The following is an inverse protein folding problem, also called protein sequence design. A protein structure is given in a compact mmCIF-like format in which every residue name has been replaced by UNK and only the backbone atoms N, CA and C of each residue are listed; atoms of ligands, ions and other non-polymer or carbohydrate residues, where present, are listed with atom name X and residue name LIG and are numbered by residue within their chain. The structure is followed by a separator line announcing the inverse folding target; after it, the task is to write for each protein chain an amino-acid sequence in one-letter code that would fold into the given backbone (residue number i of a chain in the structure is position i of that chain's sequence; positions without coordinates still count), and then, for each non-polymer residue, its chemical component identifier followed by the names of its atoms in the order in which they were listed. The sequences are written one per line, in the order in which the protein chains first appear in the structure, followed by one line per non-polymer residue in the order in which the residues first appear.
data_IF_407451775269
#
_entry.id   IF_407451775269
#
_cell.length_a   1.000
_cell.length_b   1.000
_cell.length_c   1.000
_cell.angle_alpha   90.00
_cell.angle_beta   90.00
_cell.angle_gamma   90.00
#
_symmetry.space_group_name_H-M   'P 1'
#
loop_
_entity.id
_entity.type
_entity.pdbx_description
1 polymer ?
#
# COMPACT_ATOMS: atom_id res chain seq x y z
N UNK A 1 0.50 12.62 11.75
CA UNK A 1 0.34 10.74 11.48
C UNK A 1 -0.04 10.08 12.69
N UNK A 2 0.84 9.82 13.65
CA UNK A 2 0.48 9.05 15.14
C UNK A 2 -0.64 9.92 16.05
N UNK A 3 -0.42 11.20 16.10
CA UNK A 3 -1.12 11.83 17.08
C UNK A 3 -2.42 12.54 16.90
N UNK A 4 -2.85 11.83 15.12
CA UNK A 4 -4.03 12.07 14.49
C UNK A 4 -4.59 10.79 14.31
N UNK A 5 -4.43 9.52 14.68
CA UNK A 5 -5.30 8.71 14.30
C UNK A 5 -4.45 7.60 13.40
N UNK A 6 -3.29 8.25 12.63
CA UNK A 6 -3.15 7.31 11.71
C UNK A 6 -1.84 6.73 11.87
N UNK A 7 -1.42 5.73 10.93
CA UNK A 7 -0.49 4.63 11.06
C UNK A 7 1.00 5.08 10.51
N UNK A 8 2.29 5.36 10.69
CA UNK A 8 3.34 5.39 9.68
C UNK A 8 3.18 3.75 8.75
N UNK A 9 3.77 4.54 7.48
CA UNK A 9 4.21 3.11 6.80
C UNK A 9 5.37 2.80 6.89
N UNK A 10 6.31 1.98 6.23
CA UNK A 10 7.75 2.24 6.30
C UNK A 10 8.44 3.38 6.48
N UNK A 11 9.23 3.42 7.45
CA UNK A 11 10.21 4.76 8.42
C UNK A 11 11.33 4.81 6.71
N UNK A 12 11.98 3.70 6.28
CA UNK A 12 13.07 3.92 5.14
C UNK A 12 13.24 2.41 4.43
N UNK A 13 13.89 2.74 3.31
CA UNK A 13 14.00 1.46 2.30
C UNK A 13 14.59 0.42 2.98
N UNK A 14 15.77 0.58 4.62
CA UNK A 14 15.79 -0.23 5.10
C UNK A 14 14.98 -1.19 6.10
N UNK A 15 13.39 -0.19 6.32
CA UNK A 15 12.49 -1.32 7.11
C UNK A 15 11.59 -2.26 6.14
N UNK A 16 11.51 -1.63 5.00
CA UNK A 16 10.72 -2.80 4.16
C UNK A 16 10.81 -3.03 3.25
N UNK A 17 10.85 -4.03 2.50
CA UNK A 17 10.79 -4.14 1.03
C UNK A 17 9.49 -3.97 0.40
N UNK A 18 9.83 -3.37 -0.92
CA UNK A 18 8.80 -2.56 -1.57
C UNK A 18 8.70 -3.09 -2.78
N UNK A 19 8.20 -3.73 -3.97
CA UNK A 19 8.46 -3.89 -5.34
C UNK A 19 7.12 -2.68 -5.44
N UNK A 20 7.59 -1.56 -6.11
CA UNK A 20 7.68 -0.94 -7.11
C UNK A 20 6.87 -1.31 -8.63
N UNK A 21 6.27 -0.46 -9.23
CA UNK A 21 6.17 -0.66 -10.61
C UNK A 21 7.38 -0.62 -11.26
N UNK A 22 8.11 0.34 -10.99
CA UNK A 22 9.68 0.39 -12.04
C UNK A 22 10.55 -0.84 -11.98
N UNK A 23 10.29 -1.95 -10.37
CA UNK A 23 11.02 -3.06 -10.12
C UNK A 23 10.37 -4.28 -11.24
N UNK A 24 9.38 -4.39 -11.71
CA UNK A 24 8.41 -5.08 -12.43
C UNK A 24 7.88 -4.72 -14.11
N UNK A 25 8.37 -3.60 -14.29
CA UNK A 25 8.14 -2.78 -15.70
C UNK A 25 9.17 -3.50 -16.85
N UNK A 26 10.23 -4.24 -16.36
CA UNK A 26 10.60 -4.87 -17.52
C UNK A 26 10.13 -6.59 -17.57
N UNK A 27 9.86 -6.69 -16.86
CA UNK A 27 9.01 -8.46 -16.14
C UNK A 27 8.18 -8.71 -17.06
N UNK A 28 8.25 -9.84 -17.94
CA UNK A 28 6.93 -10.40 -18.70
C UNK A 28 5.71 -10.80 -17.45
N UNK A 29 4.42 -10.60 -18.01
CA UNK A 29 3.47 -10.72 -16.92
C UNK A 29 3.41 -12.25 -16.57
N UNK A 30 3.98 -12.90 -17.61
CA UNK A 30 3.81 -14.27 -17.53
C UNK A 30 5.06 -15.11 -17.02
N UNK A 31 5.99 -14.25 -16.56
CA UNK A 31 7.28 -14.21 -15.87
C UNK A 31 7.31 -13.86 -14.05
N UNK A 32 5.93 -13.09 -14.13
CA UNK A 32 5.89 -12.29 -12.41
C UNK A 32 6.05 -13.06 -11.31
N UNK A 33 5.28 -13.77 -11.27
CA UNK A 33 4.71 -15.17 -9.98
C UNK A 33 6.57 -15.17 -9.91
N UNK A 34 6.93 -15.92 -10.84
CA UNK A 34 7.74 -16.67 -10.74
C UNK A 34 9.41 -15.72 -10.53
N UNK A 35 9.63 -14.64 -10.90
CA UNK A 35 10.27 -13.69 -10.25
C UNK A 35 10.15 -13.24 -9.55
N UNK A 36 8.99 -12.76 -8.54
CA UNK A 36 8.70 -12.51 -7.74
C UNK A 36 8.92 -13.73 -6.42
N UNK A 37 8.67 -15.13 -6.46
CA UNK A 37 8.99 -16.15 -5.90
C UNK A 37 10.31 -16.22 -5.49
N UNK A 38 11.42 -15.97 -6.53
CA UNK A 38 12.91 -15.76 -6.45
C UNK A 38 13.45 -14.86 -5.76
N UNK A 39 12.78 -13.46 -6.14
CA UNK A 39 13.12 -12.02 -5.37
C UNK A 39 12.82 -12.41 -3.77
N UNK A 40 11.72 -12.75 -3.44
CA UNK A 40 11.00 -12.72 -2.59
C UNK A 40 11.91 -13.67 -1.39
N UNK A 41 12.12 -14.63 -2.01
CA UNK A 41 13.04 -15.94 -0.80
C UNK A 41 14.31 -15.33 -0.66
N UNK A 42 14.87 -14.45 -1.12
CA UNK A 42 16.39 -14.15 -0.28
C UNK A 42 16.58 -13.53 0.98
N UNK A 43 17.37 -13.60 1.52
CA UNK A 43 17.52 -13.61 2.91
C UNK A 43 17.28 -12.27 3.56
N UNK A 44 17.87 -11.43 2.67
CA UNK A 44 17.72 -9.72 2.64
C UNK A 44 16.05 -9.79 2.98
N UNK A 45 15.35 -10.08 1.73
CA UNK A 45 13.69 -9.90 2.02
C UNK A 45 13.39 -10.23 3.19
N UNK A 46 12.90 -11.35 3.61
CA UNK A 46 12.76 -12.08 4.93
C UNK A 46 13.32 -11.64 6.02
N UNK A 47 13.99 -10.81 5.90
CA UNK A 47 14.27 -10.22 7.53
C UNK A 47 13.78 -8.88 7.83
N UNK A 48 12.76 -8.61 6.32
CA UNK A 48 12.23 -6.91 6.29
C UNK A 48 11.45 -7.55 7.15
N UNK A 49 10.37 -5.89 7.93
CA UNK A 49 9.53 -5.77 8.53
C UNK A 49 8.32 -6.06 8.16
N UNK A 50 8.09 -6.00 6.65
CA UNK A 50 7.05 -6.56 6.06
C UNK A 50 7.32 -6.60 4.07
N UNK A 51 6.68 -7.28 3.56
CA UNK A 51 6.85 -7.70 1.93
C UNK A 51 5.81 -6.65 1.63
N UNK A 52 5.73 -5.73 0.71
CA UNK A 52 5.07 -5.49 0.04
C UNK A 52 4.94 -5.00 -1.85
N UNK A 53 4.07 -5.47 -2.65
CA UNK A 53 4.00 -5.73 -4.15
C UNK A 53 3.20 -4.45 -4.58
N UNK A 54 3.53 -3.36 -5.26
CA UNK A 54 2.74 -2.62 -6.07
C UNK A 54 2.00 -2.71 -7.50
N UNK A 55 0.78 -2.90 -7.40
CA UNK A 55 0.45 -3.11 -8.94
C UNK A 55 -0.63 -2.37 -9.43
N UNK A 56 -0.74 -1.84 -10.55
CA UNK A 56 -1.78 -0.60 -11.48
C UNK A 56 -2.55 -1.56 -12.40
N UNK A 57 -2.56 -2.72 -12.51
CA UNK A 57 -3.69 -3.72 -13.19
C UNK A 57 -4.30 -4.87 -12.47
N UNK A 58 -5.34 -5.41 -12.65
CA UNK A 58 -5.80 -6.42 -12.52
C UNK A 58 -5.20 -8.02 -12.61
N UNK A 59 -4.70 -7.96 -13.79
CA UNK A 59 -3.78 -8.88 -15.09
C UNK A 59 -1.89 -9.26 -13.61
N UNK A 60 -1.51 -7.88 -13.30
CA UNK A 60 -0.90 -8.20 -12.38
C UNK A 60 -0.89 -8.68 -11.18
N UNK A 61 -2.09 -7.98 -10.01
CA UNK A 61 -3.12 -8.33 -9.04
C UNK A 61 -2.97 -10.31 -9.46
N UNK A 62 -3.14 -10.84 -10.21
CA UNK A 62 -3.77 -11.92 -10.43
C UNK A 62 -2.68 -13.37 -10.55
N UNK A 63 -0.90 -12.56 -10.99
CA UNK A 63 0.01 -12.83 -11.16
C UNK A 63 0.19 -13.06 -9.74
N UNK A 64 0.25 -11.69 -8.54
CA UNK A 64 0.43 -11.69 -7.70
C UNK A 64 -0.11 -12.26 -6.46
N UNK A 65 -1.37 -12.91 -6.42
CA UNK A 65 -1.95 -13.64 -6.28
C UNK A 65 -1.56 -15.06 -6.17
N UNK A 66 -0.54 -15.74 -6.83
CA UNK A 66 -0.18 -16.95 -7.26
C UNK A 66 1.53 -17.00 -6.43
N UNK A 67 1.97 -15.99 -6.23
CA UNK A 67 3.23 -16.21 -5.56
C UNK A 67 3.08 -17.27 -3.89
N UNK A 68 4.19 -17.81 -3.48
CA UNK A 68 3.84 -18.50 -2.66
C UNK A 68 3.53 -18.09 -1.38
N UNK A 69 2.50 -18.31 -0.50
CA UNK A 69 2.13 -18.10 0.19
C UNK A 69 3.26 -17.40 1.97
N UNK A 70 3.26 -16.30 2.18
CA UNK A 70 4.42 -16.10 2.78
C UNK A 70 5.22 -15.18 2.73
N UNK A 71 5.62 -15.06 1.39
CA UNK A 71 5.99 -14.12 0.52
C UNK A 71 6.37 -12.81 0.54
N UNK A 72 4.84 -12.27 0.62
CA UNK A 72 3.81 -11.38 0.52
C UNK A 72 3.11 -10.85 2.05
N UNK A 73 3.16 -9.34 2.21
CA UNK A 73 2.75 -9.27 3.42
C UNK A 73 1.16 -8.44 2.89
N UNK A 74 1.63 -7.36 2.12
CA UNK A 74 0.59 -7.05 1.49
C UNK A 74 0.78 -6.65 -0.01
N UNK A 75 -0.40 -6.24 -0.96
CA UNK A 75 -0.34 -5.96 -2.15
C UNK A 75 -1.27 -4.29 -2.07
N UNK A 76 -0.14 -3.33 -2.75
CA UNK A 76 -0.74 -1.95 -2.85
C UNK A 76 -1.67 -2.11 -4.03
N UNK A 77 -2.75 -1.60 -4.30
CA UNK A 77 -3.25 -1.54 -5.40
C UNK A 77 -3.36 0.24 -6.18
N UNK A 78 -2.58 0.37 -6.67
CA UNK A 78 -2.08 1.74 -6.83
C UNK A 78 -3.40 2.33 -8.21
N UNK A 79 -3.55 4.02 -7.71
CA UNK A 79 -4.79 4.07 -8.06
C UNK A 79 -5.50 3.94 -9.23
N UNK A 80 -6.45 2.38 -8.76
CA UNK A 80 -7.76 1.49 -9.14
C UNK A 80 -8.64 2.84 -8.64
N UNK A 81 -10.05 2.82 -9.42
CA UNK A 81 -10.93 2.45 -8.63
C UNK A 81 -11.91 2.16 -7.48
N UNK A 82 -13.04 2.36 -7.41
CA UNK A 82 -13.59 1.44 -6.27
C UNK A 82 -13.98 0.49 -6.86
N UNK A 83 -14.51 0.01 -8.15
CA UNK A 83 -14.72 -1.13 -8.92
C UNK A 83 -13.94 -2.21 -8.87
N UNK A 84 -12.51 -1.81 -9.24
CA UNK A 84 -11.09 -2.32 -9.25
C UNK A 84 -11.19 -2.82 -8.07
N UNK A 85 -11.15 -1.97 -7.08
CA UNK A 85 -10.69 -2.41 -5.38
C UNK A 85 -11.70 -3.53 -4.81
N UNK A 86 -13.36 -3.04 -5.40
CA UNK A 86 -13.59 -4.66 -5.03
C UNK A 86 -13.72 -5.87 -5.66
N UNK A 87 -13.39 -5.74 -7.03
CA UNK A 87 -13.35 -7.00 -7.82
C UNK A 87 -11.40 -7.34 -7.41
N UNK A 88 -10.50 -6.63 -7.00
CA UNK A 88 -9.41 -7.51 -6.10
C UNK A 88 -9.62 -8.10 -4.86
N UNK A 89 -10.68 -7.45 -4.26
CA UNK A 89 -10.67 -7.83 -2.66
C UNK A 89 -11.43 -9.14 -3.05
N UNK A 90 -12.25 -9.09 -4.11
CA UNK A 90 -13.13 -10.48 -4.63
C UNK A 90 -12.08 -11.38 -4.77
N UNK A 91 -11.38 -11.04 -5.13
CA UNK A 91 -9.86 -12.10 -5.65
C UNK A 91 -9.01 -12.71 -4.78
N UNK A 92 -8.58 -11.76 -4.15
CA UNK A 92 -7.96 -12.38 -2.90
C UNK A 92 -8.86 -13.28 -2.32
N UNK A 93 -10.32 -13.18 -1.98
CA UNK A 93 -10.66 -13.83 -1.30
C UNK A 93 -11.18 -15.05 -1.50
N UNK A 94 -11.18 -15.31 -3.18
CA UNK A 94 -11.48 -16.41 -3.87
C UNK A 94 -10.39 -17.49 -3.89
N UNK A 95 -9.55 -16.42 -3.85
CA UNK A 95 -7.94 -17.48 -4.26
C UNK A 95 -7.76 -18.20 -2.49
N UNK A 96 -8.04 -17.99 -2.04
CA UNK A 96 -7.65 -18.01 -0.52
C UNK A 96 -6.51 -17.21 0.57
N UNK A 97 -6.00 -16.39 -0.62
CA UNK A 97 -4.79 -15.82 -0.30
C UNK A 97 -4.75 -15.25 1.12
N UNK A 98 -4.12 -14.58 2.20
CA UNK A 98 -3.95 -14.10 3.18
C UNK A 98 -3.13 -12.77 3.10
N UNK A 99 -2.69 -12.42 1.80
CA UNK A 99 -2.16 -10.82 1.49
C UNK A 99 -3.42 -10.30 2.06
N UNK A 100 -2.77 -8.73 2.22
CA UNK A 100 -3.41 -7.70 3.07
C UNK A 100 -3.36 -6.77 1.75
N UNK A 101 -4.76 -6.12 1.47
CA UNK A 101 -4.90 -5.21 0.48
C UNK A 101 -4.89 -3.99 1.08
N UNK A 102 -3.61 -2.73 0.46
CA UNK A 102 -3.98 -1.63 0.32
C UNK A 102 -4.43 -0.58 -0.52
N UNK A 103 -5.09 0.00 -0.32
CA UNK A 103 -5.42 1.07 -1.81
C UNK A 103 -4.59 2.62 -1.56
N UNK A 104 -4.13 3.04 -2.32
CA UNK A 104 -3.08 3.95 -2.99
C UNK A 104 -3.65 5.17 -3.73
N UNK A 105 -2.93 6.26 -4.30
CA UNK A 105 -3.30 6.74 -5.08
C UNK A 105 -4.21 8.32 -5.01
N UNK A 106 -4.00 9.42 -5.13
CA UNK A 106 -5.29 10.32 -5.12
C UNK A 106 -5.84 10.20 -3.87
N UNK A 107 -5.60 9.80 -3.16
CA UNK A 107 -6.44 10.14 -2.07
C UNK A 107 -7.13 11.11 -0.95
N UNK A 108 -8.50 11.30 -1.14
CA UNK A 108 -8.94 12.91 -0.23
C UNK A 108 -10.37 12.58 0.55
N UNK A 109 -10.51 13.73 1.16
CA UNK A 109 -10.82 13.11 2.28
C UNK A 109 -12.61 12.87 1.97
N UNK A 110 -12.79 13.31 0.29
CA UNK A 110 -13.89 13.01 -0.29
C UNK A 110 -14.12 11.58 -0.37
N UNK A 111 -13.14 10.75 -1.54
CA UNK A 111 -13.03 9.39 -1.59
C UNK A 111 -12.57 8.18 -0.71
N UNK A 112 -11.98 8.70 0.82
CA UNK A 112 -11.41 7.80 1.55
C UNK A 112 -12.58 7.19 1.84
N UNK A 113 -13.66 7.40 2.12
CA UNK A 113 -14.95 6.63 2.74
C UNK A 113 -15.36 5.46 2.21
N UNK A 114 -15.45 6.40 0.79
CA UNK A 114 -16.19 5.28 -0.23
C UNK A 114 -14.80 4.07 -0.75
N UNK A 115 -13.48 4.43 -0.94
CA UNK A 115 -12.16 3.62 -0.88
C UNK A 115 -12.46 2.44 0.72
N UNK A 116 -12.40 2.80 1.24
CA UNK A 116 -13.09 2.20 3.08
C UNK A 116 -14.08 0.83 2.78
N UNK A 117 -15.13 1.28 2.01
CA UNK A 117 -16.05 0.47 2.10
C UNK A 117 -16.09 -0.78 0.77
N UNK A 118 -14.82 -0.38 0.35
CA UNK A 118 -14.86 -1.93 -0.63
C UNK A 118 -13.58 -3.10 0.01
N UNK A 119 -13.54 -2.43 1.31
CA UNK A 119 -13.33 -4.11 1.86
C UNK A 119 -11.70 -4.09 1.59
N UNK A 120 -10.86 -2.95 1.49
CA UNK A 120 -9.37 -3.38 1.63
C UNK A 120 -8.98 -3.10 2.96
N UNK A 121 -8.21 -3.68 3.34
CA UNK A 121 -7.44 -3.18 4.72
C UNK A 121 -6.73 -2.73 5.79
N UNK A 122 -6.28 -1.55 4.29
CA UNK A 122 -5.65 -0.41 4.50
C UNK A 122 -5.53 1.08 3.39
N UNK A 123 -5.34 2.34 3.65
CA UNK A 123 -5.39 2.82 2.65
C UNK A 123 -4.36 3.97 3.20
N UNK A 124 -3.22 3.89 1.84
CA UNK A 124 -2.36 5.00 2.19
C UNK A 124 -2.50 6.66 1.74
N UNK A 125 -2.41 7.52 2.70
CA UNK A 125 -2.64 9.08 2.45
C UNK A 125 -1.38 9.62 2.35
N UNK A 126 -0.83 10.01 0.89
CA UNK A 126 0.51 10.90 0.71
C UNK A 126 0.05 12.36 1.14
N UNK A 127 -0.93 13.13 1.04
CA UNK A 127 -1.34 14.06 1.46
C UNK A 127 -1.70 14.57 2.99
N UNK A 128 -1.34 13.65 3.46
CA UNK A 128 -1.49 13.83 4.97
C UNK A 128 0.22 14.10 5.31
N UNK A 129 1.20 14.69 4.30
CA UNK A 129 2.23 14.40 4.87
C UNK A 129 2.80 16.14 3.91
N UNK A 130 2.79 16.00 2.57
CA UNK A 130 3.23 16.62 1.59
C UNK A 130 2.01 17.92 0.88
N UNK A 131 1.03 17.47 1.56
CA UNK A 131 -0.09 18.40 1.60
C UNK A 131 -1.19 19.71 2.69
N UNK A 132 -0.21 19.10 4.12
CA UNK A 132 -0.56 19.32 5.35
C UNK A 132 -0.40 20.66 5.16
N UNK A 133 -1.89 21.51 5.73
CA UNK A 133 -1.92 22.91 6.27
C UNK A 133 -1.63 22.88 7.73
N UNK A 134 -0.76 23.81 8.01
CA UNK A 134 -0.18 24.23 9.24
C UNK A 134 -1.29 24.55 10.41
N UNK A 135 -1.87 24.37 11.39
CA UNK A 135 -2.34 24.86 12.59
C UNK A 135 -1.66 26.36 13.09
N UNK A 136 -2.86 27.24 12.85
CA UNK A 136 -2.46 28.58 13.21
C UNK A 136 -2.39 28.53 14.31
N UNK A 137 -1.15 29.07 15.55
CA UNK A 137 -0.59 28.91 16.63
C UNK A 137 -0.38 30.08 16.98
N UNK A 138 -0.67 31.35 17.69
CA UNK A 138 -0.38 32.35 18.30
C UNK A 138 -0.30 32.04 20.05
N UNK A 139 0.89 32.85 20.61
CA UNK A 139 1.19 33.36 22.05
C UNK A 139 1.40 34.55 22.28
N UNK A 140 0.86 34.96 23.14
CA UNK A 140 0.83 36.46 23.60
C UNK A 140 1.42 36.16 25.18
N UNK A 141 2.57 36.89 25.14
CA UNK A 141 3.07 36.87 26.45
C UNK A 141 3.22 38.64 26.76
N UNK A 142 2.13 38.82 28.02
CA UNK A 142 1.96 40.29 28.84
C UNK A 142 0.10 40.06 29.30
N UNK A 143 -0.45 40.12 30.43
CA UNK A 143 -1.69 40.84 30.38
C UNK A 143 -1.48 42.22 29.81
N UNK A 144 -2.84 42.57 29.27
CA UNK A 144 -2.90 43.91 29.23
C UNK A 144 -2.76 44.64 30.67
N UNK A 145 -2.38 45.45 30.63
CA UNK A 145 -2.46 45.97 32.32
C UNK A 145 -2.89 47.39 32.17
#
# INVERSE_FOLDING_TARGET
VRCGGGSSHRLGLYDAVMIKDNHIASIPLDQLTDWLNQTLSKPEATSASFVEVEVDTLDQFAEVLRVRAGLIDYVLLDNMNTDLLRRSVAMRNESGSRVRLEASGGVTLETIGAIAQTGVDRISVGSLTHHAVSVDVRLDIGAEV
#
